data_IF_444010925911
#
_entry.id   IF_444010925911
#
_cell.length_a   1.000
_cell.length_b   1.000
_cell.length_c   1.000
_cell.angle_alpha   90.00
_cell.angle_beta   90.00
_cell.angle_gamma   90.00
#
_symmetry.space_group_name_H-M   'P 1'
#
loop_
_entity.id
_entity.type
_entity.pdbx_description
1 polymer ?
#
# COMPACT_ATOMS: atom_id res chain seq x y z
N UNK A 1 -36.87 31.36 1.61
CA UNK A 1 -36.17 30.99 0.53
C UNK A 1 -34.93 30.47 0.45
N UNK A 2 -35.19 28.78 -0.03
CA UNK A 2 -34.31 27.73 -0.19
C UNK A 2 -33.52 27.67 -1.49
N UNK A 3 -32.57 27.68 -1.34
CA UNK A 3 -31.69 27.23 -2.64
C UNK A 3 -31.22 25.85 -2.56
N UNK A 4 -31.85 25.21 -3.37
CA UNK A 4 -31.57 23.86 -3.97
C UNK A 4 -30.74 23.82 -4.74
N UNK A 5 -29.50 23.42 -4.50
CA UNK A 5 -28.26 23.25 -5.27
C UNK A 5 -28.81 21.69 -6.14
N UNK A 6 -29.10 21.88 -7.33
CA UNK A 6 -28.97 20.77 -7.74
C UNK A 6 -27.87 20.43 -8.57
N UNK A 7 -27.10 19.08 -7.67
CA UNK A 7 -25.71 18.48 -7.62
C UNK A 7 -26.78 17.84 -9.23
N UNK A 8 -25.80 17.60 -10.07
CA UNK A 8 -26.14 17.05 -11.95
C UNK A 8 -25.17 16.17 -11.14
N UNK A 9 -25.09 14.94 -10.78
CA UNK A 9 -23.78 13.85 -10.98
C UNK A 9 -22.96 14.05 -12.11
N UNK A 10 -21.88 14.39 -12.26
CA UNK A 10 -20.97 14.12 -13.46
C UNK A 10 -20.43 13.02 -13.07
N UNK A 11 -20.82 11.96 -13.89
CA UNK A 11 -20.19 10.38 -14.53
C UNK A 11 -19.01 11.16 -15.36
N UNK A 12 -18.00 11.51 -14.79
CA UNK A 12 -16.99 11.91 -15.93
C UNK A 12 -16.09 10.60 -16.07
N UNK A 13 -16.74 10.04 -17.05
CA UNK A 13 -15.66 9.14 -17.56
C UNK A 13 -14.30 9.73 -18.64
N UNK A 14 -13.72 10.20 -17.91
CA UNK A 14 -12.39 10.82 -18.67
C UNK A 14 -11.17 9.75 -18.10
N UNK A 15 -10.44 9.94 -19.61
CA UNK A 15 -9.19 8.58 -19.91
C UNK A 15 -8.39 8.47 -18.95
N UNK A 16 -8.33 6.95 -19.50
CA UNK A 16 -6.86 6.02 -18.71
C UNK A 16 -5.36 7.01 -19.12
N UNK A 17 -5.27 7.57 -18.31
CA UNK A 17 -3.63 8.42 -19.00
C UNK A 17 -2.72 7.11 -18.44
N UNK A 18 -2.87 6.34 -19.29
CA UNK A 18 -1.39 4.97 -19.39
C UNK A 18 -0.13 5.98 -20.37
N UNK A 19 0.53 6.04 -19.87
CA UNK A 19 1.88 6.82 -20.21
C UNK A 19 2.65 5.01 -20.18
N UNK A 20 3.27 5.09 -22.26
CA UNK A 20 4.13 3.64 -21.68
C UNK A 20 5.46 4.16 -22.25
N UNK A 21 5.85 4.45 -21.14
CA UNK A 21 7.46 5.04 -21.65
C UNK A 21 8.62 4.08 -21.72
N UNK A 22 8.78 4.11 -22.97
CA UNK A 22 10.04 2.60 -23.71
C UNK A 22 11.29 2.81 -23.20
N UNK A 23 11.60 3.38 -22.55
CA UNK A 23 13.05 3.94 -21.97
C UNK A 23 13.42 4.99 -20.97
N UNK A 24 13.49 4.57 -20.08
CA UNK A 24 13.96 5.33 -19.02
C UNK A 24 13.08 5.91 -17.70
N UNK A 25 13.88 6.88 -16.47
CA UNK A 25 12.95 6.75 -15.23
C UNK A 25 11.51 7.76 -15.55
N UNK A 26 10.54 6.70 -15.02
CA UNK A 26 9.52 7.38 -15.25
C UNK A 26 8.92 8.38 -14.02
N UNK A 27 8.32 9.64 -14.61
CA UNK A 27 7.65 10.24 -13.19
C UNK A 27 6.31 11.16 -13.48
N UNK A 28 5.47 10.78 -12.88
CA UNK A 28 4.32 11.14 -12.84
C UNK A 28 3.71 11.83 -11.84
N UNK A 29 2.78 12.59 -11.83
CA UNK A 29 2.11 13.62 -10.86
C UNK A 29 0.32 13.96 -11.59
N UNK A 30 -0.29 13.31 -10.39
CA UNK A 30 -1.95 13.15 -10.61
C UNK A 30 -2.47 14.13 -9.71
N UNK A 31 -3.30 15.41 -9.35
CA UNK A 31 -4.03 15.83 -8.76
C UNK A 31 -5.75 15.90 -9.61
N UNK A 32 -6.31 15.62 -8.67
CA UNK A 32 -7.64 15.47 -9.10
C UNK A 32 -8.89 15.74 -7.99
N UNK A 33 -10.00 16.14 -8.47
CA UNK A 33 -11.08 16.19 -7.47
C UNK A 33 -11.93 15.47 -7.42
N UNK A 34 -12.03 14.77 -8.49
CA UNK A 34 -12.93 13.59 -8.60
C UNK A 34 -12.06 11.97 -8.33
N UNK A 35 -12.70 10.64 -8.99
CA UNK A 35 -11.92 9.69 -8.21
C UNK A 35 -11.19 9.08 -9.99
N UNK A 36 -10.24 9.29 -9.97
CA UNK A 36 -9.58 8.58 -11.27
C UNK A 36 -9.07 7.44 -11.28
N UNK A 37 -9.10 7.09 -12.47
CA UNK A 37 -8.74 5.46 -12.37
C UNK A 37 -7.33 5.64 -13.15
N UNK A 38 -5.92 5.33 -13.13
CA UNK A 38 -4.73 5.20 -13.21
C UNK A 38 -4.32 4.05 -13.70
N UNK A 39 -3.43 3.94 -15.00
CA UNK A 39 -2.73 2.94 -15.16
C UNK A 39 -1.60 3.01 -15.69
N UNK A 40 -0.48 2.86 -14.94
CA UNK A 40 0.99 2.70 -15.80
C UNK A 40 1.53 2.06 -15.98
N UNK A 41 2.35 1.78 -16.84
CA UNK A 41 3.78 0.65 -17.15
C UNK A 41 4.19 0.86 -17.73
N UNK A 42 5.82 -0.04 -16.95
CA UNK A 42 7.35 0.31 -17.38
C UNK A 42 7.80 -0.81 -17.75
N UNK A 43 8.13 -0.93 -18.98
CA UNK A 43 8.75 -2.22 -19.44
C UNK A 43 10.21 -2.52 -18.66
N UNK A 44 11.17 -1.16 -18.35
CA UNK A 44 12.42 -1.28 -17.59
C UNK A 44 12.61 0.34 -17.05
N UNK A 45 13.30 -0.21 -16.26
CA UNK A 45 13.69 1.60 -15.36
C UNK A 45 12.93 1.57 -14.11
N UNK A 46 13.42 2.34 -13.66
CA UNK A 46 12.89 3.59 -11.87
C UNK A 46 11.84 4.18 -12.98
N UNK A 47 11.20 4.97 -11.15
CA UNK A 47 10.25 5.98 -11.55
C UNK A 47 9.40 5.79 -10.56
N UNK A 48 8.51 7.12 -10.37
CA UNK A 48 7.96 7.35 -9.29
C UNK A 48 6.49 8.24 -9.63
N UNK A 49 6.04 7.77 -9.00
CA UNK A 49 4.11 8.29 -9.50
C UNK A 49 3.69 9.21 -8.10
N UNK A 50 3.17 10.23 -8.02
CA UNK A 50 2.63 11.22 -6.77
C UNK A 50 0.68 10.93 -7.32
N UNK A 51 0.47 10.66 -6.51
CA UNK A 51 -1.33 10.77 -6.63
C UNK A 51 -1.53 11.43 -5.47
N UNK A 52 -2.50 12.65 -5.83
CA UNK A 52 -3.53 13.71 -4.81
C UNK A 52 -4.49 13.84 -5.53
N UNK A 53 -5.68 13.15 -4.35
CA UNK A 53 -7.01 12.90 -4.92
C UNK A 53 -8.03 13.66 -3.57
N UNK A 54 -9.24 14.33 -3.86
CA UNK A 54 -10.40 14.34 -3.22
C UNK A 54 -11.25 13.44 -2.82
N UNK A 55 -11.25 12.80 -3.93
CA UNK A 55 -11.85 11.36 -4.01
C UNK A 55 -11.11 9.87 -4.15
N UNK A 56 -11.63 8.80 -4.04
CA UNK A 56 -11.22 7.62 -4.76
C UNK A 56 -10.00 7.14 -5.58
N UNK A 57 -8.68 7.24 -5.88
CA UNK A 57 -8.15 6.98 -7.05
C UNK A 57 -7.92 5.53 -7.16
N UNK A 58 -8.24 4.72 -8.08
CA UNK A 58 -7.23 4.05 -8.21
C UNK A 58 -6.08 3.74 -9.31
N UNK A 59 -5.72 3.08 -9.06
CA UNK A 59 -3.85 2.76 -9.58
C UNK A 59 -3.74 1.06 -9.85
N UNK A 60 -3.40 0.87 -10.99
CA UNK A 60 -2.85 -0.22 -11.13
C UNK A 60 -1.49 -0.13 -12.45
N UNK A 61 -0.58 -0.41 -11.81
CA UNK A 61 0.86 -0.24 -12.25
C UNK A 61 1.81 -1.70 -12.22
N UNK A 62 2.30 -1.62 -13.22
CA UNK A 62 3.04 -2.84 -13.51
C UNK A 62 4.80 -2.62 -14.11
N UNK A 63 5.59 -2.85 -13.09
CA UNK A 63 6.87 -2.33 -13.86
C UNK A 63 8.00 -3.71 -13.84
N UNK A 64 8.93 -3.22 -14.49
CA UNK A 64 9.87 -4.28 -14.78
C UNK A 64 11.37 -4.27 -13.76
N UNK A 65 10.89 -2.55 -13.48
CA UNK A 65 12.26 -2.45 -12.57
C UNK A 65 11.47 -1.54 -11.24
N UNK A 66 12.03 -0.28 -10.63
CA UNK A 66 11.58 -0.32 -9.28
C UNK A 66 10.44 1.25 -9.52
N UNK A 67 9.93 1.09 -8.81
CA UNK A 67 8.35 1.90 -8.33
C UNK A 67 8.94 2.46 -7.12
N UNK A 68 8.06 4.25 -6.91
CA UNK A 68 7.92 4.76 -5.84
C UNK A 68 6.60 5.77 -6.11
N UNK A 69 5.84 5.21 -4.73
CA UNK A 69 4.35 5.44 -5.76
C UNK A 69 3.88 6.36 -4.08
N UNK A 70 3.58 7.51 -4.21
CA UNK A 70 2.60 8.32 -2.89
C UNK A 70 1.47 8.56 -3.21
N UNK A 71 0.40 8.07 -2.37
CA UNK A 71 -1.27 8.20 -2.55
C UNK A 71 -1.54 9.34 -1.66
N UNK A 72 -2.16 10.28 -1.81
CA UNK A 72 -2.60 11.56 -0.89
C UNK A 72 -4.57 11.03 -0.79
N UNK A 73 -4.68 11.21 -0.28
CA UNK A 73 -6.27 10.90 -0.36
C UNK A 73 -7.27 11.31 0.46
N UNK A 74 -8.67 12.20 0.80
CA UNK A 74 -9.35 12.52 1.66
C UNK A 74 -10.44 11.30 1.50
N UNK A 75 -10.19 10.31 0.43
CA UNK A 75 -11.40 8.99 0.43
C UNK A 75 -10.47 7.68 0.30
N UNK A 76 -11.36 6.69 0.16
CA UNK A 76 -10.04 5.57 0.35
C UNK A 76 -9.17 5.00 -0.81
N UNK A 77 -8.21 5.36 -1.00
CA UNK A 77 -7.48 4.80 -2.70
C UNK A 77 -7.30 3.48 -2.71
N UNK A 78 -7.44 3.04 -3.65
CA UNK A 78 -7.11 1.34 -3.75
C UNK A 78 -5.89 1.28 -4.86
N UNK A 79 -4.86 0.86 -4.67
CA UNK A 79 -3.55 0.75 -5.63
C UNK A 79 -3.41 -0.76 -5.38
N UNK A 80 -2.89 -1.35 -6.70
CA UNK A 80 -2.29 -2.58 -6.92
C UNK A 80 -0.79 -2.18 -7.64
N UNK A 81 0.10 -2.64 -7.15
CA UNK A 81 1.67 -2.45 -7.61
C UNK A 81 2.12 -3.97 -8.03
N UNK A 82 2.91 -3.96 -9.39
CA UNK A 82 3.43 -5.81 -9.78
C UNK A 82 4.54 -5.04 -10.31
N UNK A 83 6.21 -5.96 -9.82
CA UNK A 83 7.61 -5.99 -10.10
C UNK A 83 7.47 -6.95 -10.11
N UNK A 84 8.75 -7.58 -11.38
CA UNK A 84 9.29 -8.35 -11.93
C UNK A 84 10.76 -8.65 -11.32
N UNK A 85 11.15 -7.47 -11.38
CA UNK A 85 12.76 -7.01 -10.67
C UNK A 85 13.07 -5.29 -10.53
N UNK A 86 13.20 -5.40 -9.02
CA UNK A 86 13.10 -3.60 -8.23
C UNK A 86 12.96 -3.79 -7.26
N UNK A 87 12.62 -2.55 -6.90
CA UNK A 87 12.28 -2.14 -5.14
C UNK A 87 10.82 -1.55 -5.63
N UNK A 88 9.77 -1.72 -4.35
CA UNK A 88 8.08 -0.91 -5.04
C UNK A 88 8.40 -0.32 -3.26
N UNK A 89 8.00 1.21 -3.59
CA UNK A 89 7.91 1.55 -2.45
C UNK A 89 6.74 2.10 -2.60
N UNK A 90 5.43 1.58 -1.48
CA UNK A 90 4.30 2.08 -1.83
C UNK A 90 4.23 3.24 -0.33
N UNK A 91 3.50 4.65 -0.64
CA UNK A 91 3.20 5.44 0.67
C UNK A 91 1.52 6.03 0.29
N UNK A 92 0.81 5.64 1.48
CA UNK A 92 -0.90 5.58 1.37
C UNK A 92 -0.72 6.72 3.10
N UNK A 93 -1.39 8.28 2.34
CA UNK A 93 -1.87 8.95 3.56
C UNK A 93 -3.40 9.25 3.24
N UNK A 94 -4.30 9.05 4.03
CA UNK A 94 -5.93 9.19 3.74
C UNK A 94 -6.40 9.65 5.16
N UNK A 95 -7.77 9.73 4.41
CA UNK A 95 -8.90 9.86 5.78
C UNK A 95 -9.37 8.95 6.03
N UNK A 96 -9.75 8.25 5.01
CA UNK A 96 -10.79 7.05 4.87
C UNK A 96 -9.66 5.70 4.65
N UNK A 97 -9.89 4.19 4.68
CA UNK A 97 -9.21 3.36 4.42
C UNK A 97 -8.63 3.04 3.11
N UNK A 98 -7.42 3.11 2.89
CA UNK A 98 -6.83 2.56 1.87
C UNK A 98 -6.90 1.17 1.73
N UNK A 99 -6.79 0.64 0.12
CA UNK A 99 -6.89 -0.75 -0.10
C UNK A 99 -5.56 -0.95 -1.15
N UNK A 100 -4.64 -1.68 -0.64
CA UNK A 100 -3.23 -1.80 -1.04
C UNK A 100 -2.91 -3.15 -1.84
N UNK A 101 -2.62 -3.71 -2.86
CA UNK A 101 -1.94 -5.04 -3.31
C UNK A 101 -0.77 -4.86 -3.96
N UNK A 102 0.22 -5.13 -3.20
CA UNK A 102 1.78 -5.28 -3.87
C UNK A 102 2.33 -6.52 -4.08
N UNK A 103 2.96 -6.89 -5.47
CA UNK A 103 3.53 -8.45 -5.47
C UNK A 103 5.06 -7.75 -6.23
N UNK A 104 6.22 -8.49 -5.31
CA UNK A 104 7.31 -8.55 -6.14
C UNK A 104 8.32 -9.43 -6.40
N UNK A 105 8.52 -9.55 -7.94
CA UNK A 105 9.27 -10.90 -8.12
C UNK A 105 10.41 -11.04 -7.91
N UNK A 106 11.20 -9.95 -7.80
CA UNK A 106 12.86 -9.82 -6.82
C UNK A 106 13.42 -8.88 -6.63
N UNK A 107 13.28 -8.20 -5.35
CA UNK A 107 13.51 -7.04 -4.62
C UNK A 107 12.83 -6.68 -3.68
N UNK A 108 13.14 -5.37 -3.07
CA UNK A 108 12.38 -5.02 -1.87
C UNK A 108 11.08 -4.52 -2.08
N UNK A 109 10.02 -4.58 -0.98
CA UNK A 109 8.60 -4.29 -1.05
C UNK A 109 8.46 -2.93 0.18
N UNK A 110 8.18 -2.10 0.27
CA UNK A 110 8.37 -1.41 1.36
C UNK A 110 6.69 -0.51 1.05
N UNK A 111 5.89 -1.05 2.40
CA UNK A 111 4.55 0.26 1.85
C UNK A 111 4.23 0.87 3.13
N UNK A 112 3.88 1.88 3.45
CA UNK A 112 3.66 3.29 4.92
C UNK A 112 2.90 3.45 4.33
N UNK A 113 1.33 3.26 5.59
CA UNK A 113 -0.17 3.65 5.62
C UNK A 113 -0.08 4.25 7.13
N UNK A 114 -0.89 5.64 6.46
CA UNK A 114 -0.70 6.73 7.57
C UNK A 114 -2.54 6.87 7.09
N UNK A 115 -3.54 6.45 8.16
CA UNK A 115 -4.82 6.72 7.78
C UNK A 115 -6.03 7.19 9.27
N UNK A 116 -6.62 7.97 8.80
CA UNK A 116 -7.99 8.03 9.91
C UNK A 116 -8.70 6.17 10.32
N UNK A 117 -8.36 5.87 9.60
CA UNK A 117 -9.75 4.69 9.24
C UNK A 117 -8.59 3.00 8.62
N UNK A 118 -9.15 1.87 8.93
CA UNK A 118 -8.55 0.73 9.12
C UNK A 118 -7.53 0.43 7.66
N UNK A 119 -6.71 0.55 7.33
CA UNK A 119 -6.26 0.12 5.90
C UNK A 119 -6.07 -1.19 5.53
N UNK A 120 -6.18 -1.97 4.43
CA UNK A 120 -6.15 -3.21 4.11
C UNK A 120 -4.92 -3.44 3.39
N UNK A 121 -4.49 -4.30 3.10
CA UNK A 121 -2.71 -4.41 2.84
C UNK A 121 -2.44 -5.70 2.05
N UNK A 122 -2.15 -5.94 0.73
CA UNK A 122 -2.07 -7.53 0.41
C UNK A 122 -0.29 -7.63 -0.15
N UNK A 123 0.63 -8.10 0.28
CA UNK A 123 1.71 -8.06 -0.07
C UNK A 123 2.28 -9.47 -0.29
N UNK A 124 3.08 -9.83 -1.32
CA UNK A 124 3.87 -10.74 -1.57
C UNK A 124 5.04 -10.38 -2.68
N UNK A 125 6.04 -10.93 -1.60
CA UNK A 125 7.94 -10.78 -2.41
C UNK A 125 8.39 -12.76 -2.37
N UNK A 126 8.34 -12.75 -3.79
CA UNK A 126 9.15 -13.87 -3.70
C UNK A 126 10.89 -14.31 -3.78
N UNK A 127 11.61 -12.78 -3.93
CA UNK A 127 12.89 -12.84 -3.19
C UNK A 127 13.11 -10.99 -2.91
N UNK A 128 13.80 -10.90 -1.60
CA UNK A 128 14.15 -9.67 -0.83
C UNK A 128 13.29 -9.55 0.30
N UNK A 129 12.80 -8.32 0.70
CA UNK A 129 12.07 -7.64 1.92
C UNK A 129 10.93 -7.29 1.94
N UNK A 130 10.55 -7.42 2.60
CA UNK A 130 9.01 -7.01 2.57
C UNK A 130 9.18 -6.27 4.06
N UNK A 131 8.88 -4.61 3.76
CA UNK A 131 8.74 -4.05 5.09
C UNK A 131 6.98 -2.96 4.90
N UNK A 132 6.34 -3.57 5.63
CA UNK A 132 5.24 -2.85 6.20
C UNK A 132 4.76 -1.75 7.21
N UNK A 133 4.59 -0.76 7.41
CA UNK A 133 4.20 0.32 8.44
C UNK A 133 2.90 0.63 8.78
N UNK A 134 2.01 0.64 9.59
CA UNK A 134 1.13 1.13 9.79
C UNK A 134 0.77 2.21 11.34
N UNK A 135 -0.08 3.34 10.59
CA UNK A 135 -0.28 4.07 11.25
C UNK A 135 -1.66 4.53 11.33
N UNK A 136 -2.66 4.04 11.94
CA UNK A 136 -3.97 4.14 12.20
C UNK A 136 -4.89 4.61 13.42
N UNK A 137 -5.89 5.39 13.41
CA UNK A 137 -6.95 5.57 14.24
C UNK A 137 -7.77 4.26 14.14
N UNK A 138 -7.83 3.13 13.64
CA UNK A 138 -8.15 1.90 13.35
C UNK A 138 -7.56 0.39 13.49
N UNK A 139 -8.24 -0.25 13.05
CA UNK A 139 -7.40 -1.47 12.78
C UNK A 139 -7.42 -2.38 11.51
N UNK A 140 -5.72 -1.80 11.26
CA UNK A 140 -5.54 -2.45 9.72
C UNK A 140 -5.78 -4.15 9.99
N UNK A 141 -6.19 -4.68 8.57
CA UNK A 141 -6.07 -6.28 7.99
C UNK A 141 -5.21 -6.12 7.08
N UNK A 142 -4.38 -7.18 7.45
CA UNK A 142 -2.86 -7.12 6.31
C UNK A 142 -2.78 -8.58 6.20
N UNK A 143 -2.12 -9.12 5.13
CA UNK A 143 -1.83 -10.25 4.57
C UNK A 143 -0.54 -10.03 3.82
N UNK A 144 1.08 -10.49 4.70
CA UNK A 144 2.22 -10.42 3.82
C UNK A 144 2.71 -11.93 3.68
N UNK A 145 3.11 -11.91 2.29
CA UNK A 145 3.98 -13.36 2.06
C UNK A 145 5.45 -12.79 1.44
N UNK A 146 6.24 -13.45 2.22
CA UNK A 146 7.67 -13.40 1.49
C UNK A 146 8.48 -14.79 1.46
N UNK A 147 8.98 -15.56 0.21
CA UNK A 147 9.02 -16.58 -0.19
C UNK A 147 10.41 -16.91 0.61
N UNK A 148 11.65 -15.97 0.18
CA UNK A 148 12.63 -16.02 0.46
C UNK A 148 13.31 -14.11 0.84
N UNK A 149 13.96 -13.97 1.92
CA UNK A 149 14.19 -12.89 2.36
C UNK A 149 13.34 -11.97 3.81
N UNK A 150 13.79 -11.17 4.86
CA UNK A 150 12.92 -10.75 5.85
C UNK A 150 11.51 -10.22 5.46
N UNK A 151 10.73 -10.44 6.64
CA UNK A 151 9.27 -10.04 6.64
C UNK A 151 9.10 -8.95 8.09
N UNK A 152 8.81 -7.98 7.77
CA UNK A 152 9.05 -6.57 9.14
C UNK A 152 7.71 -5.99 9.16
N UNK A 153 7.01 -6.00 9.59
CA UNK A 153 5.45 -5.06 9.85
C UNK A 153 5.90 -4.27 11.08
N UNK A 154 5.12 -3.24 11.32
CA UNK A 154 5.13 -2.45 12.47
C UNK A 154 3.61 -1.70 12.00
N UNK A 155 2.91 -1.80 13.34
CA UNK A 155 1.73 -1.18 13.98
C UNK A 155 1.48 -0.25 14.94
N UNK A 156 1.21 0.80 14.41
CA UNK A 156 0.83 1.62 15.60
C UNK A 156 -0.79 1.95 15.17
N UNK A 157 -1.50 1.51 16.18
CA UNK A 157 -3.26 1.96 16.41
C UNK A 157 -3.88 2.38 17.35
N UNK A 158 -5.19 3.19 17.33
CA UNK A 158 -5.70 2.97 17.96
C UNK A 158 -6.45 1.58 18.60
N UNK A 159 -6.47 1.03 17.67
CA UNK A 159 -7.39 -0.36 17.64
C UNK A 159 -6.51 -1.64 17.44
N UNK A 160 -7.37 -2.42 17.38
CA UNK A 160 -6.73 -3.71 17.47
C UNK A 160 -6.23 -4.47 15.90
N UNK A 161 -4.96 -4.20 15.64
CA UNK A 161 -4.46 -4.67 14.06
C UNK A 161 -5.18 -6.20 14.13
N UNK A 162 -5.54 -7.10 12.83
CA UNK A 162 -5.55 -8.31 11.88
C UNK A 162 -4.36 -8.72 11.20
N UNK A 163 -3.34 -8.98 11.65
CA UNK A 163 -2.54 -9.54 10.74
C UNK A 163 -2.21 -10.62 10.53
N UNK A 164 -2.04 -11.50 9.12
CA UNK A 164 -0.98 -12.39 8.66
C UNK A 164 0.13 -12.38 8.29
N UNK A 165 0.84 -12.90 8.52
CA UNK A 165 2.46 -13.06 7.83
C UNK A 165 3.09 -14.55 7.82
N UNK A 166 3.66 -14.57 6.05
CA UNK A 166 4.40 -15.98 6.19
C UNK A 166 5.81 -15.64 5.43
N UNK A 167 6.82 -16.16 6.44
CA UNK A 167 7.55 -16.31 5.38
C UNK A 167 8.72 -17.73 5.11
N UNK A 168 8.62 -17.99 4.55
CA UNK A 168 9.76 -19.30 3.87
C UNK A 168 11.11 -19.05 4.49
N UNK A 169 11.40 -18.51 3.96
CA UNK A 169 13.14 -18.31 4.45
C UNK A 169 13.58 -16.93 4.58
N UNK A 170 14.07 -16.69 6.12
CA UNK A 170 14.70 -15.47 6.32
C UNK A 170 13.51 -14.86 8.04
N UNK A 171 13.89 -13.75 7.91
CA UNK A 171 13.61 -13.62 9.76
C UNK A 171 12.36 -12.66 9.41
N UNK A 172 10.90 -12.90 10.45
CA UNK A 172 9.77 -12.23 10.61
C UNK A 172 9.82 -11.61 11.75
N UNK A 173 9.77 -9.94 11.37
CA UNK A 173 9.63 -9.55 12.62
C UNK A 173 8.20 -8.57 12.67
N UNK A 174 7.39 -8.81 13.81
CA UNK A 174 5.93 -7.61 13.76
C UNK A 174 5.96 -7.12 15.40
N UNK A 175 6.27 -5.97 15.10
CA UNK A 175 6.26 -4.84 15.90
C UNK A 175 4.47 -4.07 16.37
N UNK A 176 4.06 -4.54 17.49
CA UNK A 176 2.66 -4.16 17.67
C UNK A 176 2.53 -3.02 18.70
N UNK A 177 1.82 -1.53 18.47
CA UNK A 177 2.18 -0.64 19.08
C UNK A 177 0.11 0.11 19.48
N UNK A 178 -0.61 -0.64 20.54
CA UNK A 178 -1.89 -0.78 20.16
C UNK A 178 -2.82 -0.32 21.66
N UNK A 179 -3.88 0.37 21.43
CA UNK A 179 -4.72 0.21 22.72
C UNK A 179 -5.45 -0.96 22.23
N UNK A 180 -5.57 -2.26 21.91
CA UNK A 180 -6.29 -3.14 22.49
C UNK A 180 -5.21 -4.00 21.59
N UNK A 181 -5.57 -5.82 22.47
CA UNK A 181 -4.65 -6.79 21.85
C UNK A 181 -5.16 -7.32 20.56
N UNK A 182 -3.65 -7.11 19.34
CA UNK A 182 -3.60 -7.21 18.32
C UNK A 182 -4.33 -9.23 17.61
N UNK A 183 -5.18 -9.47 16.58
CA UNK A 183 -5.31 -10.77 16.00
C UNK A 183 -3.94 -10.94 15.06
N UNK A 184 -2.71 -11.44 15.62
CA UNK A 184 -1.75 -11.69 14.55
C UNK A 184 -1.33 -13.06 14.43
N UNK A 185 -0.95 -13.35 13.25
CA UNK A 185 -1.07 -14.63 13.32
C UNK A 185 1.03 -14.69 12.52
N UNK A 186 1.46 -15.25 12.71
CA UNK A 186 2.70 -15.07 11.57
C UNK A 186 3.40 -16.41 11.73
N UNK A 187 3.97 -17.00 10.52
CA UNK A 187 5.10 -17.96 10.63
C UNK A 187 6.01 -18.24 9.80
N UNK A 188 7.39 -18.58 10.25
CA UNK A 188 8.31 -18.61 9.68
C UNK A 188 9.01 -19.74 9.13
N UNK A 189 9.18 -20.25 7.87
CA UNK A 189 9.69 -21.45 7.55
C UNK A 189 11.14 -21.64 8.22
N UNK A 190 12.61 -20.86 7.41
CA UNK A 190 13.55 -21.14 7.90
C UNK A 190 13.99 -19.63 8.41
N UNK A 191 14.14 -19.79 9.71
CA UNK A 191 14.59 -17.65 9.99
C UNK A 191 14.01 -18.00 11.64
N UNK A 192 14.28 -16.11 12.02
CA UNK A 192 13.82 -16.49 13.27
C UNK A 192 12.81 -15.26 13.06
N UNK A 193 11.83 -15.96 14.30
CA UNK A 193 10.51 -14.90 14.43
C UNK A 193 10.33 -14.28 15.88
N UNK A 194 10.16 -12.73 15.78
CA UNK A 194 10.22 -11.91 17.09
C UNK A 194 9.29 -11.25 16.66
N UNK A 195 8.02 -11.32 17.92
CA UNK A 195 6.47 -10.90 18.13
C UNK A 195 6.81 -9.67 19.08
N UNK A 196 6.89 -8.25 19.29
CA UNK A 196 6.72 -7.20 20.22
C UNK A 196 5.12 -6.99 20.26
N UNK A 197 4.77 -6.60 21.83
CA UNK A 197 3.36 -5.80 21.89
C UNK A 197 3.57 -5.36 22.60
N UNK A 198 3.14 -3.70 22.32
CA UNK A 198 2.97 -2.54 23.97
C UNK A 198 1.17 -2.24 23.27
N UNK A 199 0.47 -2.03 24.85
CA UNK A 199 -0.28 -1.47 24.39
C UNK A 199 -0.67 -0.90 25.95
N UNK A 200 -1.33 0.69 24.82
CA UNK A 200 -1.92 1.17 26.48
C UNK A 200 -3.31 1.15 27.28
N UNK A 201 -3.25 0.91 28.72
CA UNK A 201 -3.94 0.73 29.27
C UNK A 201 -5.19 1.67 29.29
#
# INVERSE_FOLDING_TARGET
MTAQRKIKDFHANQPAAGSSLFEGCGAEMFSSGSAPECSAGLAAGEGVSLFSSGSMPQAAESWAGGETGQFSSGSAPVAQAETAAGDLAGMFSSGSAPAARADTGAGDLVQLFSSGSAPAAQAEVATGGLTEMFSSGSAPAVQADTAAGGLTEMFSSGSAPAAAAEAGTGDGTHLFSSGSAPAAEARVGTGDATRLFSSGS
#
